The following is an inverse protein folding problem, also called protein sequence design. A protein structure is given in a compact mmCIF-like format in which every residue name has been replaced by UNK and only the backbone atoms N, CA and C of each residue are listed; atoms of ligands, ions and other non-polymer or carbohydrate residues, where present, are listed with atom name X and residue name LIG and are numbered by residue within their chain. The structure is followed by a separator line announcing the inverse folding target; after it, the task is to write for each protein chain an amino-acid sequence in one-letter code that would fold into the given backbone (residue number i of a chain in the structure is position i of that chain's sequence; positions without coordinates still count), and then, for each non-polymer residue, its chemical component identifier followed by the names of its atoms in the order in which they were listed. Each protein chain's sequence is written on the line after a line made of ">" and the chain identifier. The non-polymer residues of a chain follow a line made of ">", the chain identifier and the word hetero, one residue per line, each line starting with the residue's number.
data_IF_194204641700
#
_entry.id   IF_194204641700
#
_cell.length_a   1.000
_cell.length_b   1.000
_cell.length_c   1.000
_cell.angle_alpha   90.00
_cell.angle_beta   90.00
_cell.angle_gamma   90.00
#
_symmetry.space_group_name_H-M   'P 1'
#
loop_
_entity.id
_entity.type
_entity.pdbx_description
1 polymer ?
#
# COMPACT_ATOMS: atom_id res chain seq x y z
N UNK A 1 27.35 -24.66 -60.30
CA UNK A 1 27.34 -23.44 -60.00
C UNK A 1 26.31 -23.64 -58.92
N UNK A 2 26.96 -23.18 -57.86
CA UNK A 2 25.85 -23.06 -56.13
C UNK A 2 25.55 -21.73 -56.56
N UNK A 3 23.96 -21.69 -55.52
CA UNK A 3 23.18 -20.74 -55.39
C UNK A 3 22.39 -21.12 -54.28
N UNK A 4 23.18 -20.73 -53.25
CA UNK A 4 22.20 -21.40 -51.79
C UNK A 4 21.74 -19.98 -51.28
N UNK A 5 20.12 -19.72 -51.30
CA UNK A 5 19.68 -18.85 -50.98
C UNK A 5 19.21 -19.39 -49.21
N UNK A 6 20.46 -18.13 -48.58
CA UNK A 6 20.26 -18.10 -47.18
C UNK A 6 19.14 -17.83 -46.40
N UNK A 7 17.97 -18.15 -46.17
CA UNK A 7 16.86 -17.46 -45.54
C UNK A 7 17.41 -17.57 -44.14
N UNK A 8 17.14 -15.99 -44.21
CA UNK A 8 17.16 -15.16 -42.65
C UNK A 8 16.09 -15.41 -42.45
N UNK A 9 15.90 -16.16 -41.33
CA UNK A 9 15.02 -16.64 -40.46
C UNK A 9 14.87 -15.73 -39.34
N UNK A 10 13.55 -14.92 -39.27
CA UNK A 10 14.21 -13.90 -38.42
C UNK A 10 13.92 -14.42 -37.10
N UNK A 11 15.47 -13.98 -36.11
CA UNK A 11 15.70 -14.29 -35.01
C UNK A 11 14.57 -14.36 -33.60
N UNK A 12 14.14 -15.18 -33.16
CA UNK A 12 12.69 -14.92 -32.26
C UNK A 12 13.35 -14.36 -31.26
N UNK A 13 14.65 -14.28 -31.13
CA UNK A 13 15.44 -13.25 -29.90
C UNK A 13 14.79 -11.95 -30.20
N UNK A 14 15.08 -11.39 -31.40
CA UNK A 14 14.92 -9.59 -31.66
C UNK A 14 13.76 -9.43 -31.16
N UNK A 15 12.42 -9.77 -31.33
CA UNK A 15 11.11 -9.68 -30.53
C UNK A 15 11.02 -10.01 -29.27
N UNK A 16 11.93 -11.03 -28.71
CA UNK A 16 11.92 -11.82 -27.38
C UNK A 16 12.92 -10.45 -26.51
N UNK A 17 13.78 -9.67 -26.85
CA UNK A 17 14.75 -8.30 -26.43
C UNK A 17 14.12 -7.16 -26.58
N UNK A 18 12.90 -7.23 -27.40
CA UNK A 18 12.49 -5.49 -27.50
C UNK A 18 11.12 -5.30 -26.28
N UNK A 19 10.46 -7.13 -26.02
CA UNK A 19 9.56 -7.17 -25.59
C UNK A 19 9.73 -6.93 -23.37
N UNK A 20 11.18 -7.23 -23.83
CA UNK A 20 12.09 -7.30 -22.46
C UNK A 20 12.21 -6.13 -22.03
N UNK A 21 12.98 -5.14 -22.54
CA UNK A 21 13.10 -3.59 -23.05
C UNK A 21 12.21 -2.79 -22.51
N UNK A 22 10.66 -2.78 -23.72
CA UNK A 22 9.51 -2.97 -22.60
C UNK A 22 9.03 -2.93 -21.18
N UNK A 23 9.19 -3.94 -20.72
CA UNK A 23 8.59 -4.98 -19.68
C UNK A 23 9.45 -3.67 -19.13
N UNK A 24 10.88 -3.54 -18.98
CA UNK A 24 11.86 -2.66 -18.01
C UNK A 24 11.85 -1.31 -18.28
N UNK A 25 11.40 -0.48 -18.81
CA UNK A 25 11.47 0.43 -19.17
C UNK A 25 10.09 1.03 -18.51
N UNK A 26 9.21 0.09 -18.06
CA UNK A 26 7.44 0.09 -17.50
C UNK A 26 7.63 -0.04 -16.30
N UNK A 27 8.26 -0.78 -15.54
CA UNK A 27 8.44 -1.07 -14.61
C UNK A 27 10.01 0.30 -13.77
N UNK A 28 10.76 0.75 -14.59
CA UNK A 28 11.33 1.39 -14.19
C UNK A 28 10.93 2.93 -13.71
N UNK A 29 10.20 3.82 -14.87
CA UNK A 29 8.85 4.57 -14.29
C UNK A 29 7.50 4.54 -13.43
N UNK A 30 7.12 2.91 -13.52
CA UNK A 30 6.37 3.06 -12.09
C UNK A 30 7.49 3.03 -10.71
N UNK A 31 9.16 2.12 -11.05
CA UNK A 31 9.29 2.53 -9.28
C UNK A 31 9.32 4.30 -9.44
N UNK A 32 10.09 5.26 -10.26
CA UNK A 32 10.10 6.55 -10.37
C UNK A 32 9.27 7.27 -9.72
N UNK A 33 7.77 7.15 -10.20
CA UNK A 33 6.28 7.35 -9.64
C UNK A 33 6.16 7.05 -8.21
N UNK A 34 6.48 5.70 -8.07
CA UNK A 34 6.24 5.08 -6.35
C UNK A 34 7.43 6.13 -5.96
N UNK A 35 8.40 6.30 -5.85
CA UNK A 35 9.37 6.81 -5.01
C UNK A 35 8.85 8.31 -4.85
N UNK A 36 8.49 9.03 -6.15
CA UNK A 36 7.88 11.10 -6.30
C UNK A 36 6.78 10.47 -4.94
N UNK A 37 5.78 9.56 -5.29
CA UNK A 37 4.85 9.43 -4.06
C UNK A 37 4.76 9.26 -2.60
N UNK A 38 6.40 8.31 -2.47
CA UNK A 38 6.10 8.06 -1.10
C UNK A 38 7.26 9.28 -0.52
N UNK A 39 7.64 9.93 -1.14
CA UNK A 39 7.95 11.37 -1.26
C UNK A 39 7.01 12.31 -0.32
N UNK A 40 6.16 12.59 -1.51
CA UNK A 40 5.02 13.29 -1.25
C UNK A 40 4.23 12.78 0.33
N UNK A 41 4.19 11.74 0.36
CA UNK A 41 3.56 10.70 1.49
C UNK A 41 4.31 11.52 3.12
N UNK A 42 5.91 11.62 2.74
CA UNK A 42 6.72 11.62 3.84
C UNK A 42 6.62 13.07 4.45
N UNK A 43 6.73 13.71 3.46
CA UNK A 43 6.30 15.43 3.44
C UNK A 43 4.98 15.73 4.09
N UNK A 44 3.76 14.92 3.99
CA UNK A 44 2.74 14.85 4.54
C UNK A 44 2.13 14.47 6.24
N UNK A 45 3.24 13.54 5.89
CA UNK A 45 3.49 12.97 7.66
C UNK A 45 4.33 14.43 8.89
N UNK A 46 5.45 14.71 7.48
CA UNK A 46 6.11 16.04 8.22
C UNK A 46 5.47 16.79 8.65
N UNK A 47 4.92 17.48 7.89
CA UNK A 47 3.79 18.50 8.17
C UNK A 47 2.64 18.81 9.58
N UNK A 48 2.62 16.99 9.21
CA UNK A 48 1.71 16.58 10.70
C UNK A 48 2.25 16.61 12.12
N UNK A 49 3.35 15.99 11.88
CA UNK A 49 4.45 16.06 12.94
C UNK A 49 4.91 18.10 13.46
N UNK A 50 5.06 18.76 12.46
CA UNK A 50 5.31 20.58 12.69
C UNK A 50 3.99 20.74 13.57
N UNK A 51 3.09 20.11 12.94
CA UNK A 51 1.62 20.54 13.22
C UNK A 51 1.15 20.54 14.25
N UNK A 52 2.76 19.57 15.34
CA UNK A 52 1.49 18.72 16.78
C UNK A 52 0.83 17.41 16.45
N UNK A 53 0.80 16.90 15.42
CA UNK A 53 -0.02 15.63 15.66
C UNK A 53 0.75 14.21 15.98
N UNK A 54 0.15 13.27 16.59
CA UNK A 54 1.08 12.08 16.90
C UNK A 54 0.79 11.22 15.18
N UNK A 55 2.00 11.64 14.77
CA UNK A 55 2.39 10.47 13.43
C UNK A 55 2.56 9.10 13.44
N UNK A 56 2.65 8.44 14.46
CA UNK A 56 1.92 7.09 14.92
C UNK A 56 0.26 6.91 14.97
N UNK A 57 -0.25 7.46 15.84
CA UNK A 57 -2.11 7.57 15.96
C UNK A 57 -2.26 7.49 14.37
N UNK A 58 -1.76 8.76 13.74
CA UNK A 58 -2.37 8.92 12.33
C UNK A 58 -2.18 7.50 11.22
N UNK A 59 -0.84 7.23 11.85
CA UNK A 59 -0.50 5.88 10.79
C UNK A 59 -1.33 4.36 10.97
N UNK A 60 -1.81 4.74 12.63
CA UNK A 60 -2.52 3.48 13.26
C UNK A 60 -4.11 3.56 12.44
N UNK A 61 -4.70 4.76 12.87
CA UNK A 61 -5.52 5.07 12.07
C UNK A 61 -6.02 4.86 10.22
N UNK A 62 -5.09 5.43 9.90
CA UNK A 62 -5.17 4.99 8.10
C UNK A 62 -4.72 4.01 8.21
N UNK A 63 -4.20 2.82 8.60
CA UNK A 63 -4.52 1.14 8.44
C UNK A 63 -5.85 0.69 8.75
N UNK A 64 -6.33 1.10 9.68
CA UNK A 64 -7.72 0.57 10.32
C UNK A 64 -8.51 0.64 9.24
N UNK A 65 -8.44 2.57 8.87
CA UNK A 65 -9.79 2.70 7.58
C UNK A 65 -9.20 1.95 6.40
N UNK A 66 -8.51 1.00 6.20
CA UNK A 66 -8.47 -0.02 5.11
C UNK A 66 -8.57 -1.04 5.32
N UNK A 67 -9.26 -1.62 6.18
CA UNK A 67 -10.19 -2.54 7.12
C UNK A 67 -11.02 -2.33 5.97
N UNK A 68 -12.09 -4.06 5.91
CA UNK A 68 -13.06 -3.76 5.22
C UNK A 68 -14.03 -3.07 6.33
N UNK A 69 -15.26 -2.48 6.53
CA UNK A 69 -15.93 -1.73 7.38
C UNK A 69 -16.98 -2.66 8.28
N UNK A 70 -17.11 -3.80 7.53
CA UNK A 70 -17.84 -4.85 8.19
C UNK A 70 -17.14 -5.96 9.05
N UNK A 71 -15.62 -6.36 8.54
CA UNK A 71 -14.84 -7.04 9.10
C UNK A 71 -14.46 -5.98 10.60
N UNK A 72 -14.26 -5.25 10.31
CA UNK A 72 -14.11 -4.08 11.44
C UNK A 72 -14.97 -4.02 12.42
N UNK A 73 -16.38 -3.44 12.32
CA UNK A 73 -17.12 -3.73 13.40
C UNK A 73 -17.51 -4.82 13.78
N UNK A 74 -17.35 -6.01 13.55
CA UNK A 74 -17.50 -7.60 13.60
C UNK A 74 -16.11 -7.43 14.60
N UNK A 75 -14.90 -7.29 14.51
CA UNK A 75 -13.70 -7.28 15.17
C UNK A 75 -13.70 -6.22 16.46
N UNK A 76 -14.55 -5.00 16.25
CA UNK A 76 -14.37 -3.98 17.14
C UNK A 76 -15.48 -4.50 18.39
N UNK A 77 -16.72 -4.84 17.93
CA UNK A 77 -17.90 -5.50 18.58
C UNK A 77 -17.24 -6.85 19.73
N UNK A 78 -16.48 -8.07 19.27
CA UNK A 78 -15.97 -8.88 19.73
C UNK A 78 -14.98 -8.24 20.90
N UNK A 79 -14.10 -7.15 20.34
CA UNK A 79 -13.16 -7.06 21.51
C UNK A 79 -13.74 -5.61 22.43
N UNK A 80 -14.52 -5.12 22.25
CA UNK A 80 -15.69 -4.54 23.20
C UNK A 80 -16.18 -5.29 24.21
N UNK A 81 -16.45 -6.09 23.68
CA UNK A 81 -17.22 -7.13 24.69
C UNK A 81 -16.00 -7.55 25.62
N UNK A 82 -14.80 -8.61 25.38
CA UNK A 82 -13.68 -8.97 25.70
C UNK A 82 -13.24 -7.78 26.93
N UNK A 83 -12.69 -6.38 26.65
CA UNK A 83 -12.47 -4.94 27.07
C UNK A 83 -13.59 -4.59 28.17
N UNK A 84 -14.41 -4.88 27.93
CA UNK A 84 -15.82 -4.17 29.28
C UNK A 84 -15.82 -5.74 30.17
N UNK A 85 -15.41 -7.15 30.13
CA UNK A 85 -15.21 -8.12 30.47
C UNK A 85 -14.31 -7.61 31.83
N UNK A 86 -13.29 -7.52 30.71
CA UNK A 86 -11.70 -7.18 31.81
C UNK A 86 -11.67 -5.65 32.63
N UNK A 87 -12.55 -5.12 32.26
CA UNK A 87 -12.35 -3.58 33.65
C UNK A 87 -12.13 -2.67 32.22
N UNK A 88 -11.01 -2.84 30.85
CA UNK A 88 -10.33 -2.26 30.01
C UNK A 88 -11.12 -0.74 29.50
N UNK A 89 -12.32 -0.88 29.73
CA UNK A 89 -12.97 0.61 29.56
C UNK A 89 -13.62 1.20 30.37
N UNK A 90 -13.45 2.59 30.19
CA UNK A 90 -14.42 3.18 30.79
C UNK A 90 -15.47 3.02 31.31
N UNK A 91 -15.75 2.49 32.00
CA UNK A 91 -17.28 2.60 32.61
C UNK A 91 -17.20 3.44 32.44
N UNK A 92 -18.81 4.53 31.72
CA UNK A 92 -19.25 5.24 32.60
C UNK A 92 -20.00 5.01 33.18
N UNK A 93 -19.56 5.62 34.51
CA UNK A 93 -20.36 5.09 35.62
C UNK A 93 -21.39 6.35 35.48
N UNK A 94 -22.99 5.78 35.02
CA UNK A 94 -24.05 7.02 35.09
C UNK A 94 -23.70 6.93 36.31
N UNK A 95 -23.58 8.18 36.43
CA UNK A 95 -23.54 8.91 38.13
C UNK A 95 -24.93 9.28 38.52
N UNK A 96 -25.62 7.86 39.28
CA UNK A 96 -27.09 8.17 39.32
C UNK A 96 -27.33 9.03 40.37
N UNK A 97 -27.47 10.32 39.70
CA UNK A 97 -28.16 11.58 40.73
C UNK A 97 -29.21 12.01 40.04
#
# INVERSE_FOLDING_TARGET
>A
MTIGHNSKKPRAGGVAVDQLKSIIARVEKLTEEKESLAADIRDVFAEAKGGGWDVKAIRSIIKIRKQDASEREEQETVLETYMNALGMLPLFEEDDE
#
